data_IF_638604960849
#
_entry.id   IF_638604960849
#
_cell.length_a   1.000
_cell.length_b   1.000
_cell.length_c   1.000
_cell.angle_alpha   90.00
_cell.angle_beta   90.00
_cell.angle_gamma   90.00
#
_symmetry.space_group_name_H-M   'P 1'
#
loop_
_entity.id
_entity.type
_entity.pdbx_description
1 polymer ?
#
# COMPACT_ATOMS: atom_id res chain seq x y z
N UNK A 1 -13.64 3.51 -9.58
CA UNK A 1 -13.80 2.76 -8.94
C UNK A 1 -12.60 3.43 -7.60
N UNK A 2 -13.10 3.86 -6.68
CA UNK A 2 -12.32 4.82 -5.73
C UNK A 2 -11.02 4.06 -5.41
N UNK A 3 -9.91 4.82 -5.34
CA UNK A 3 -8.51 4.31 -4.84
C UNK A 3 -8.84 4.80 -3.40
N UNK A 4 -8.54 3.95 -2.48
CA UNK A 4 -8.64 4.48 -0.96
C UNK A 4 -7.44 3.50 -0.28
N UNK A 5 -6.66 4.30 0.33
CA UNK A 5 -5.58 3.71 1.43
C UNK A 5 -6.39 2.61 2.14
N UNK A 6 -5.79 1.45 2.44
CA UNK A 6 -6.19 0.26 3.41
C UNK A 6 -5.29 0.25 4.79
N UNK A 7 -4.06 1.14 4.62
CA UNK A 7 -3.73 1.43 5.98
C UNK A 7 -4.61 1.69 6.97
N UNK A 8 -4.80 1.15 8.37
CA UNK A 8 -5.44 1.58 9.44
C UNK A 8 -4.94 2.81 9.85
N UNK A 9 -6.20 3.76 10.02
CA UNK A 9 -6.22 5.17 10.34
C UNK A 9 -6.08 6.01 9.15
N UNK A 10 -5.58 5.85 8.10
CA UNK A 10 -5.37 6.55 6.94
C UNK A 10 -6.65 6.63 5.76
N UNK A 11 -6.95 7.72 5.83
CA UNK A 11 -8.87 8.20 5.21
C UNK A 11 -8.04 8.76 3.48
N UNK A 12 -7.05 9.03 3.03
CA UNK A 12 -6.40 8.58 2.01
C UNK A 12 -7.20 8.04 0.75
N UNK A 13 -7.62 9.13 -0.20
CA UNK A 13 -7.91 8.73 -1.50
C UNK A 13 -7.81 9.00 -2.50
N UNK A 14 -7.60 8.76 -3.42
CA UNK A 14 -7.12 9.33 -4.94
C UNK A 14 -8.17 10.52 -5.23
N UNK A 15 -9.49 10.53 -5.22
CA UNK A 15 -10.20 11.81 -4.92
C UNK A 15 -9.86 13.03 -4.33
N UNK A 16 -9.75 11.97 -2.66
CA UNK A 16 -9.29 13.43 -1.80
C UNK A 16 -7.42 14.26 -2.10
N UNK A 17 -7.13 12.72 -2.29
CA UNK A 17 -5.22 13.56 -2.28
C UNK A 17 -4.84 12.90 -4.01
N UNK A 18 -5.34 13.74 -4.72
CA UNK A 18 -5.07 13.39 -6.18
C UNK A 18 -3.26 13.21 -6.28
N UNK A 19 -2.45 13.60 -5.68
CA UNK A 19 -1.08 13.74 -5.70
C UNK A 19 -0.51 12.81 -4.93
N UNK A 20 -1.20 11.83 -4.50
CA UNK A 20 -0.49 10.35 -3.46
C UNK A 20 -0.43 9.84 -4.88
N UNK A 21 0.76 8.81 -5.00
CA UNK A 21 0.44 7.52 -5.66
C UNK A 21 0.32 6.36 -4.37
N UNK A 22 -1.21 5.56 -5.29
CA UNK A 22 -1.25 4.28 -4.72
C UNK A 22 -0.71 2.87 -5.54
N UNK A 23 -0.21 2.55 -4.46
CA UNK A 23 0.21 1.23 -4.62
C UNK A 23 -0.39 -0.45 -4.68
N UNK A 24 -0.61 -0.80 -5.37
CA UNK A 24 -0.99 -2.34 -5.12
C UNK A 24 -0.33 -2.63 -4.09
N UNK A 25 -1.12 -3.78 -3.38
CA UNK A 25 -0.07 -4.60 -2.82
C UNK A 25 0.58 -5.64 -3.64
N UNK A 26 2.04 -6.31 -3.05
CA UNK A 26 2.72 -7.09 -3.46
C UNK A 26 1.99 -8.32 -4.45
N UNK A 27 2.28 -8.98 -5.46
CA UNK A 27 1.72 -10.64 -5.71
C UNK A 27 2.78 -11.64 -5.15
N UNK A 28 3.73 -10.91 -4.71
CA UNK A 28 4.73 -12.26 -3.59
C UNK A 28 3.98 -12.62 -2.33
N UNK A 29 3.72 -13.54 -2.10
CA UNK A 29 3.49 -13.74 -0.56
C UNK A 29 4.28 -12.88 0.29
N UNK A 30 6.06 -13.40 0.79
CA UNK A 30 6.59 -12.87 1.57
C UNK A 30 6.76 -11.39 1.88
N UNK A 31 6.68 -10.61 0.48
CA UNK A 31 6.39 -9.37 1.01
C UNK A 31 5.12 -9.00 1.30
N UNK A 32 4.08 -9.24 0.40
CA UNK A 32 2.76 -9.01 1.36
C UNK A 32 2.15 -9.30 2.52
N UNK A 33 3.09 -10.63 3.18
CA UNK A 33 3.08 -10.59 4.40
C UNK A 33 3.72 -9.50 5.74
N UNK A 34 5.27 -8.67 4.91
CA UNK A 34 5.53 -7.57 5.57
C UNK A 34 4.82 -6.55 5.48
N UNK A 35 3.57 -6.35 4.07
CA UNK A 35 2.78 -4.98 4.25
C UNK A 35 1.67 -5.52 5.11
N UNK A 36 1.45 -6.79 5.43
CA UNK A 36 -0.12 -6.95 6.32
C UNK A 36 0.28 -6.72 7.74
N UNK A 37 1.64 -7.50 8.21
CA UNK A 37 2.07 -6.54 9.35
C UNK A 37 2.53 -5.46 9.35
N UNK A 38 2.90 -4.62 8.90
CA UNK A 38 2.57 -3.05 8.82
C UNK A 38 1.30 -2.32 9.03
N UNK A 39 0.83 -2.64 8.35
CA UNK A 39 -0.91 -2.13 8.27
C UNK A 39 -1.30 -3.25 9.57
N UNK A 40 -1.19 -3.54 10.71
CA UNK A 40 -1.99 -4.41 11.63
C UNK A 40 -3.23 -4.34 11.38
N UNK A 41 -3.96 -4.93 10.54
CA UNK A 41 -4.95 -5.29 10.52
C UNK A 41 -5.41 -6.46 10.65
N UNK A 42 -6.04 -6.77 11.63
CA UNK A 42 -6.25 -8.12 12.34
C UNK A 42 -7.87 -8.95 11.23
N UNK A 43 -7.67 -9.82 11.00
CA UNK A 43 -8.77 -10.63 10.27
C UNK A 43 -8.83 -9.66 8.83
N UNK A 44 -8.15 -9.17 8.00
CA UNK A 44 -8.54 -8.66 7.12
C UNK A 44 -7.44 -9.20 5.64
N UNK A 45 -8.38 -9.60 4.36
CA UNK A 45 -7.64 -10.29 3.59
C UNK A 45 -7.81 -9.29 2.67
N UNK A 46 -6.36 -8.72 2.01
CA UNK A 46 -6.07 -7.89 1.09
C UNK A 46 -6.87 -8.82 -0.54
N UNK A 47 -7.55 -7.52 -0.66
CA UNK A 47 -8.28 -7.79 -2.19
C UNK A 47 -7.91 -6.81 -3.31
N UNK A 48 -7.50 -7.41 -4.58
CA UNK A 48 -7.38 -6.54 -5.87
C UNK A 48 -7.26 -4.78 -5.84
N UNK A 49 -8.28 -4.17 -4.92
CA UNK A 49 -8.70 -2.62 -4.28
C UNK A 49 -8.24 -2.86 -3.36
N UNK A 50 -6.81 -3.29 -2.89
CA UNK A 50 -6.10 -3.01 -1.90
C UNK A 50 -4.85 -2.42 -1.62
N UNK A 51 -4.86 -0.66 -1.44
CA UNK A 51 -4.05 -0.22 -2.54
C UNK A 51 -3.51 1.05 -1.02
N UNK A 52 -2.23 1.09 -1.08
CA UNK A 52 -1.30 1.75 0.24
C UNK A 52 -0.94 2.86 -0.45
N UNK A 53 -1.48 4.19 0.19
CA UNK A 53 -0.59 5.60 -0.56
C UNK A 53 1.19 5.91 -0.16
N UNK A 54 1.61 6.84 -1.15
CA UNK A 54 3.08 6.96 -1.08
C UNK A 54 3.53 7.47 0.24
N UNK A 55 2.89 8.07 1.06
CA UNK A 55 3.04 8.54 2.39
C UNK A 55 3.33 6.98 3.32
N UNK A 56 2.94 5.81 3.15
CA UNK A 56 3.26 4.78 4.06
C UNK A 56 4.77 4.05 3.77
N UNK A 57 5.09 4.98 2.86
CA UNK A 57 6.61 4.83 2.71
C UNK A 57 7.69 5.59 3.30
N UNK A 58 8.77 5.57 3.91
CA UNK A 58 9.87 5.98 4.03
C UNK A 58 10.17 7.21 3.39
N UNK A 59 10.51 6.85 1.62
CA UNK A 59 10.39 7.35 0.48
C UNK A 59 9.50 8.13 -0.15
N UNK A 60 8.55 8.11 -0.27
CA UNK A 60 7.15 7.83 -1.03
C UNK A 60 6.98 7.27 -2.15
N UNK A 61 8.03 5.84 -2.32
CA UNK A 61 7.95 5.01 -3.13
C UNK A 61 8.23 3.44 -2.54
N UNK A 62 7.72 2.26 -2.70
CA UNK A 62 8.03 0.95 -2.61
C UNK A 62 9.45 0.77 -2.33
N UNK A 63 10.04 0.27 -1.38
CA UNK A 63 11.10 -0.59 -2.00
C UNK A 63 11.23 -1.30 -3.02
N UNK A 64 11.10 -0.81 -4.19
CA UNK A 64 11.66 -1.81 -5.10
C UNK A 64 13.64 -1.73 -4.90
N UNK A 65 13.70 -3.17 -4.56
CA UNK A 65 14.94 -3.71 -4.37
C UNK A 65 15.35 -3.10 -6.05
N UNK A 66 16.39 -2.08 -5.80
CA UNK A 66 17.11 -1.83 -6.82
C UNK A 66 17.67 -3.09 -7.41
N UNK A 67 17.11 -3.52 -8.72
CA UNK A 67 18.06 -4.08 -9.59
C UNK A 67 19.22 -3.93 -10.12
N UNK A 68 19.93 -3.35 -9.51
CA UNK A 68 21.32 -3.06 -9.98
C UNK A 68 21.60 -3.86 -10.76
N UNK A 69 21.74 -3.28 -12.92
CA UNK A 69 22.56 -3.66 -13.41
C UNK A 69 22.64 -2.18 -14.62
#
# INVERSE_FOLDING_TARGET
MPAICCAVGCNNSRTRNPGLIFYSLPTEKSRRDKWLAAIRRDHWAPTSHSLLCSEHFVSGKISLQLRSS
#
